data_IF_806141029042
#
_entry.id   IF_806141029042
#
_cell.length_a   1.000
_cell.length_b   1.000
_cell.length_c   1.000
_cell.angle_alpha   90.00
_cell.angle_beta   90.00
_cell.angle_gamma   90.00
#
_symmetry.space_group_name_H-M   'P 1'
#
loop_
_entity.id
_entity.type
_entity.pdbx_description
1 polymer ?
#
# COMPACT_ATOMS: atom_id res chain seq x y z
N UNK A 1 -27.73 11.53 26.01
CA UNK A 1 -28.52 10.55 27.24
C UNK A 1 -29.32 10.90 27.10
N UNK A 2 -30.76 10.92 26.20
CA UNK A 2 -32.04 11.05 26.04
C UNK A 2 -32.85 9.51 25.58
N UNK A 3 -31.69 8.83 25.42
CA UNK A 3 -32.50 7.50 24.64
C UNK A 3 -31.84 6.17 25.84
N UNK A 4 -31.04 6.13 26.63
CA UNK A 4 -30.67 5.17 27.41
C UNK A 4 -29.69 4.18 26.92
N UNK A 5 -28.85 5.14 26.11
CA UNK A 5 -27.86 3.95 25.23
C UNK A 5 -26.65 4.18 26.16
N UNK A 6 -26.02 3.22 26.47
CA UNK A 6 -24.59 3.34 26.97
C UNK A 6 -23.83 4.07 25.84
N UNK A 7 -22.57 4.48 26.55
CA UNK A 7 -21.64 5.21 25.51
C UNK A 7 -20.66 4.38 24.91
N UNK A 8 -20.46 3.37 24.79
CA UNK A 8 -20.13 1.82 24.13
C UNK A 8 -20.87 1.94 22.60
N UNK A 9 -22.23 1.57 23.22
CA UNK A 9 -23.26 1.59 22.24
C UNK A 9 -23.29 2.65 21.18
N UNK A 10 -23.53 3.71 21.70
CA UNK A 10 -23.45 5.38 21.01
C UNK A 10 -22.28 5.29 20.11
N UNK A 11 -21.38 5.13 20.47
CA UNK A 11 -19.84 4.56 19.78
C UNK A 11 -19.98 3.97 18.76
N UNK A 12 -19.75 2.91 18.70
CA UNK A 12 -20.04 1.51 17.88
C UNK A 12 -21.05 1.58 16.90
N UNK A 13 -21.99 2.42 17.50
CA UNK A 13 -23.70 1.95 16.58
C UNK A 13 -23.87 3.64 15.43
N UNK A 14 -23.04 4.80 16.14
CA UNK A 14 -23.46 5.94 15.30
C UNK A 14 -22.69 6.47 14.84
N UNK A 15 -21.57 6.64 15.78
CA UNK A 15 -19.97 7.51 15.36
C UNK A 15 -19.55 6.26 14.36
N UNK A 16 -19.08 5.43 14.55
CA UNK A 16 -18.35 4.90 13.61
C UNK A 16 -18.53 4.88 11.84
N UNK A 17 -19.89 4.12 12.13
CA UNK A 17 -20.80 4.35 10.50
C UNK A 17 -20.94 6.03 9.89
N UNK A 18 -20.83 7.16 10.59
CA UNK A 18 -20.74 8.18 10.27
C UNK A 18 -19.38 8.27 9.89
N UNK A 19 -18.65 8.02 10.62
CA UNK A 19 -17.17 8.06 10.45
C UNK A 19 -16.13 7.72 9.46
N UNK A 20 -17.00 6.50 8.63
CA UNK A 20 -16.84 5.76 7.51
C UNK A 20 -16.02 6.53 6.06
N UNK A 21 -16.41 7.42 6.26
CA UNK A 21 -15.60 8.33 4.91
C UNK A 21 -14.28 8.76 5.56
N UNK A 22 -14.43 9.49 6.38
CA UNK A 22 -12.83 9.83 7.08
C UNK A 22 -11.95 8.69 7.46
N UNK A 23 -12.48 7.62 8.15
CA UNK A 23 -11.33 6.58 8.24
C UNK A 23 -10.91 5.85 7.06
N UNK A 24 -11.90 5.45 5.93
CA UNK A 24 -11.41 5.43 4.75
C UNK A 24 -10.12 6.03 4.29
N UNK A 25 -10.60 7.81 4.53
CA UNK A 25 -9.13 8.48 4.08
C UNK A 25 -8.33 8.28 4.76
N UNK A 26 -8.32 8.31 6.41
CA UNK A 26 -7.08 7.70 7.28
C UNK A 26 -6.13 6.65 6.90
N UNK A 27 -7.33 5.82 6.55
CA UNK A 27 -6.82 4.68 6.26
C UNK A 27 -5.73 4.24 4.73
N UNK A 28 -6.24 5.21 3.56
CA UNK A 28 -5.81 5.36 2.69
C UNK A 28 -4.09 5.70 2.64
N UNK A 29 -4.13 7.10 3.55
CA UNK A 29 -2.89 7.25 3.50
C UNK A 29 -2.08 7.04 4.22
N UNK A 30 -2.43 5.65 5.27
CA UNK A 30 -1.51 5.07 6.04
C UNK A 30 -1.45 3.89 5.43
N UNK A 31 -2.19 3.24 4.46
CA UNK A 31 -1.78 2.11 3.63
C UNK A 31 -0.59 2.37 2.83
N UNK A 32 -1.35 3.67 2.09
CA UNK A 32 -0.25 4.47 0.82
C UNK A 32 1.03 4.33 1.19
N UNK A 33 1.14 5.32 2.95
CA UNK A 33 2.64 5.34 3.26
C UNK A 33 3.51 4.25 3.65
N UNK A 34 2.45 3.31 4.39
CA UNK A 34 3.28 1.84 4.44
C UNK A 34 3.52 0.94 3.81
N UNK A 35 3.33 1.19 2.47
CA UNK A 35 3.30 0.63 1.12
C UNK A 35 4.26 1.02 0.90
N UNK A 36 4.69 2.42 0.57
CA UNK A 36 6.09 3.08 0.37
C UNK A 36 6.94 3.30 1.12
N UNK A 37 7.20 3.27 2.56
CA UNK A 37 7.81 3.02 3.49
C UNK A 37 9.79 2.36 3.51
N UNK A 38 9.98 2.54 2.33
CA UNK A 38 11.31 2.37 1.59
C UNK A 38 12.72 3.05 2.91
N UNK A 39 12.19 4.28 3.23
CA UNK A 39 13.86 5.17 3.68
C UNK A 39 13.76 4.27 5.28
N UNK A 40 12.30 4.57 6.18
CA UNK A 40 12.33 4.02 7.40
C UNK A 40 12.99 2.71 7.27
N UNK A 41 12.56 1.84 6.56
CA UNK A 41 12.96 0.81 6.40
C UNK A 41 14.48 0.32 6.78
N UNK A 42 15.12 1.37 5.37
CA UNK A 42 16.71 1.47 5.50
C UNK A 42 17.18 1.60 6.75
N UNK A 43 16.48 2.37 7.32
CA UNK A 43 17.23 3.43 8.16
C UNK A 43 17.21 2.32 10.04
N UNK A 44 15.58 1.80 10.02
CA UNK A 44 15.65 0.72 11.36
C UNK A 44 15.74 -0.86 11.51
N UNK A 45 15.69 -1.19 9.71
CA UNK A 45 15.73 -2.65 9.90
C UNK A 45 17.15 -2.96 9.50
N UNK A 46 17.94 -3.75 10.19
CA UNK A 46 19.34 -4.66 9.76
C UNK A 46 18.92 -5.81 9.41
N UNK A 47 18.16 -6.66 9.35
CA UNK A 47 17.86 -7.58 8.80
C UNK A 47 17.54 -7.79 7.73
N UNK A 48 18.24 -8.40 6.48
CA UNK A 48 17.58 -8.86 5.43
C UNK A 48 16.27 -9.42 5.16
N UNK A 49 16.00 -10.59 6.19
CA UNK A 49 14.77 -11.20 5.94
C UNK A 49 13.50 -10.05 6.01
N UNK A 50 13.23 -8.98 7.10
CA UNK A 50 12.46 -8.45 7.43
C UNK A 50 12.75 -6.67 6.44
N UNK A 51 13.44 -6.85 5.19
CA UNK A 51 13.16 -5.71 4.18
C UNK A 51 11.65 -5.94 3.31
N UNK A 52 11.02 -4.92 3.81
CA UNK A 52 9.67 -4.45 2.73
C UNK A 52 10.07 -4.91 1.17
N UNK A 53 8.85 -5.08 0.72
CA UNK A 53 9.38 -4.92 -0.90
C UNK A 53 9.88 -3.80 -1.54
N UNK A 54 9.26 -3.14 -1.23
CA UNK A 54 9.75 -1.21 -1.62
C UNK A 54 11.60 -1.09 -1.84
N UNK A 55 12.16 -1.83 -0.51
CA UNK A 55 13.37 -1.38 -0.68
C UNK A 55 14.19 -2.15 -1.39
N UNK A 56 13.39 -3.66 -1.41
CA UNK A 56 13.88 -4.64 -2.53
C UNK A 56 13.94 -4.20 -4.32
N UNK A 57 12.93 -3.68 -4.22
CA UNK A 57 12.53 -2.80 -5.92
C UNK A 57 13.58 -2.01 -5.90
N UNK A 58 13.34 -0.71 -4.95
CA UNK A 58 14.55 0.31 -5.09
C UNK A 58 16.35 -0.51 -5.55
N UNK A 59 16.39 -1.34 -4.50
CA UNK A 59 17.90 -2.33 -5.31
C UNK A 59 17.92 -2.50 -6.52
N UNK A 60 16.73 -3.64 -6.92
CA UNK A 60 16.62 -3.90 -8.35
C UNK A 60 16.66 -2.67 -9.15
N UNK A 61 16.33 -1.72 -9.16
CA UNK A 61 15.63 -0.26 -9.95
C UNK A 61 16.87 0.29 -9.58
N UNK A 62 17.71 0.52 -9.31
CA UNK A 62 18.85 1.30 -8.69
C UNK A 62 19.95 0.77 -8.99
N UNK A 63 20.90 0.21 -8.25
CA UNK A 63 21.95 -0.79 -8.27
C UNK A 63 22.36 -1.67 -9.65
N UNK A 64 21.05 -1.77 -10.01
CA UNK A 64 21.59 -2.28 -11.62
C UNK A 64 21.83 -4.04 -11.61
N UNK A 65 21.12 -4.90 -11.05
CA UNK A 65 21.03 -5.80 -11.59
C UNK A 65 22.78 -6.86 -11.07
N UNK A 66 23.97 -6.62 -10.70
CA UNK A 66 24.96 -7.29 -11.28
C UNK A 66 25.35 -8.40 -10.13
N UNK A 67 25.10 -7.94 -8.86
CA UNK A 67 25.49 -8.71 -7.36
C UNK A 67 24.17 -9.72 -7.61
N UNK A 68 23.05 -9.52 -7.90
CA UNK A 68 22.13 -10.28 -7.55
C UNK A 68 21.56 -11.08 -9.00
N UNK A 69 21.86 -10.95 -9.94
CA UNK A 69 22.19 -11.41 -11.12
C UNK A 69 23.20 -12.53 -11.05
N UNK A 70 24.37 -12.52 -10.15
CA UNK A 70 25.06 -13.09 -10.05
C UNK A 70 25.25 -14.10 -9.19
N UNK A 71 24.77 -14.09 -8.56
CA UNK A 71 23.86 -15.39 -7.64
C UNK A 71 22.43 -16.18 -8.27
N UNK A 72 22.19 -15.72 -9.42
CA UNK A 72 21.46 -16.49 -10.71
C UNK A 72 22.65 -16.87 -11.61
N UNK A 73 23.34 -17.27 -11.09
CA UNK A 73 24.22 -18.17 -12.29
C UNK A 73 23.33 -19.02 -13.43
N UNK A 74 22.88 -18.49 -14.59
CA UNK A 74 23.44 -18.67 -15.78
C UNK A 74 23.68 -20.47 -15.98
N UNK A 75 22.51 -20.88 -15.97
CA UNK A 75 23.06 -22.52 -16.24
C UNK A 75 21.39 -22.64 -16.93
N UNK A 76 20.33 -22.18 -16.69
CA UNK A 76 19.14 -22.16 -17.83
C UNK A 76 17.98 -21.73 -18.02
N UNK A 77 18.51 -20.26 -17.88
CA UNK A 77 17.10 -19.20 -18.71
C UNK A 77 18.30 -18.35 -19.10
N UNK A 78 18.29 -18.13 -20.45
CA UNK A 78 19.07 -17.38 -21.69
C UNK A 78 18.93 -15.85 -21.75
N UNK A 79 19.69 -15.50 -21.08
CA UNK A 79 19.85 -13.49 -21.80
C UNK A 79 18.75 -13.42 -20.57
N UNK A 80 18.23 -13.42 -19.42
CA UNK A 80 17.22 -12.30 -19.03
C UNK A 80 17.76 -11.01 -18.83
N UNK A 81 17.02 -9.81 -19.69
CA UNK A 81 17.59 -8.62 -19.78
C UNK A 81 17.63 -7.93 -18.26
N UNK A 82 18.70 -7.69 -17.30
CA UNK A 82 18.56 -6.79 -16.38
C UNK A 82 16.89 -5.68 -16.35
N UNK A 83 16.80 -5.50 -17.43
CA UNK A 83 15.34 -4.38 -17.60
C UNK A 83 14.10 -5.11 -17.84
N UNK A 84 14.31 -6.36 -18.31
CA UNK A 84 12.97 -7.35 -18.23
C UNK A 84 12.91 -7.67 -16.73
N UNK A 85 13.32 -7.77 -15.82
CA UNK A 85 13.44 -7.99 -14.23
C UNK A 85 13.19 -6.77 -13.76
N UNK A 86 13.50 -5.72 -14.07
CA UNK A 86 13.18 -4.22 -13.49
C UNK A 86 11.46 -4.00 -13.84
N UNK A 87 11.18 -3.95 -14.90
CA UNK A 87 10.02 -3.91 -15.70
C UNK A 87 8.85 -4.71 -14.19
N UNK A 88 9.27 -6.27 -14.50
CA UNK A 88 8.36 -7.17 -14.09
C UNK A 88 8.36 -6.83 -12.32
N UNK A 89 9.56 -6.54 -11.73
CA UNK A 89 9.25 -6.30 -10.49
C UNK A 89 8.47 -5.12 -10.19
N UNK A 90 8.86 -4.21 -10.94
CA UNK A 90 7.45 -2.90 -10.65
C UNK A 90 6.04 -3.29 -10.97
N UNK A 91 6.22 -4.08 -11.82
CA UNK A 91 4.61 -4.38 -12.50
C UNK A 91 4.05 -5.46 -11.00
N UNK A 92 4.70 -6.24 -10.35
CA UNK A 92 4.47 -7.13 -9.23
C UNK A 92 4.07 -5.85 -7.73
N UNK A 93 4.89 -4.92 -8.26
CA UNK A 93 4.84 -4.34 -6.65
C UNK A 93 3.83 -3.06 -6.83
N UNK A 94 3.18 -3.01 -7.92
CA UNK A 94 2.07 -1.66 -8.39
C UNK A 94 0.76 -2.71 -8.12
N UNK A 95 0.57 -3.62 -9.06
CA UNK A 95 -0.39 -4.37 -9.51
C UNK A 95 -1.30 -4.39 -7.99
N UNK A 96 -1.02 -4.50 -6.29
CA UNK A 96 -2.08 -4.74 -5.78
C UNK A 96 -2.44 -3.05 -4.97
N UNK A 97 -1.40 -2.28 -5.38
CA UNK A 97 -1.87 -1.31 -4.91
C UNK A 97 -3.15 -0.76 -6.21
N UNK A 98 -2.88 -1.08 -7.03
CA UNK A 98 -4.32 -0.73 -8.16
C UNK A 98 -5.21 -1.87 -8.07
N UNK A 99 -5.09 -2.79 -7.28
CA UNK A 99 -6.63 -3.71 -6.88
C UNK A 99 -7.04 -2.69 -5.66
N UNK A 100 -6.44 -2.58 -4.58
CA UNK A 100 -6.90 -1.86 -3.39
C UNK A 100 -7.55 -0.34 -4.09
N UNK A 101 -6.72 0.05 -4.94
CA UNK A 101 -7.74 1.62 -5.26
C UNK A 101 -9.15 1.41 -5.44
N UNK A 102 -9.81 0.79 -6.25
CA UNK A 102 -11.00 1.09 -6.82
C UNK A 102 -12.42 0.52 -4.93
N UNK A 103 -11.86 -0.20 -4.39
CA UNK A 103 -12.25 -0.61 -3.11
C UNK A 103 -12.53 0.68 -2.26
N UNK A 104 -11.44 1.30 -2.32
CA UNK A 104 -11.26 2.62 -1.37
C UNK A 104 -11.87 4.17 -2.35
N UNK A 105 -12.01 4.26 -3.83
CA UNK A 105 -12.36 5.33 -4.41
C UNK A 105 -13.97 4.61 -4.24
N UNK A 106 -14.65 4.00 -3.77
CA UNK A 106 -16.10 4.06 -3.91
C UNK A 106 -16.78 4.31 -2.60
N UNK A 107 -15.60 4.78 -1.37
CA UNK A 107 -16.25 5.09 -0.22
C UNK A 107 -15.90 6.67 -0.45
N UNK A 108 -15.07 7.09 -0.61
CA UNK A 108 -14.87 8.40 -1.57
C UNK A 108 -15.69 9.37 -2.39
N UNK A 109 -16.15 8.58 -3.46
CA UNK A 109 -17.54 8.93 -4.78
C UNK A 109 -18.75 9.06 -3.44
N UNK A 110 -19.54 8.35 -2.70
CA UNK A 110 -20.32 8.03 -2.16
C UNK A 110 -20.28 9.59 -0.77
N UNK A 111 -18.91 9.82 -0.22
CA UNK A 111 -18.91 10.81 0.83
C UNK A 111 -19.24 11.97 0.03
N UNK A 112 -18.67 12.21 -1.38
CA UNK A 112 -18.61 13.45 -2.36
C UNK A 112 -20.14 13.87 -2.36
N UNK A 113 -20.56 12.58 -2.98
CA UNK A 113 -22.23 12.93 -3.72
C UNK A 113 -23.28 12.87 -2.69
N UNK A 114 -23.06 12.92 -0.97
CA UNK A 114 -23.18 13.45 0.12
C UNK A 114 -23.70 14.60 0.48
N UNK A 115 -22.21 15.57 0.00
CA UNK A 115 -22.15 16.49 0.41
C UNK A 115 -22.54 17.52 -0.84
N UNK A 116 -22.78 17.02 -1.95
CA UNK A 116 -22.68 17.71 -3.10
C UNK A 116 -24.51 17.39 -3.42
N UNK A 117 -25.17 16.89 -2.53
CA UNK A 117 -26.78 17.05 -3.01
C UNK A 117 -27.35 17.75 -1.60
N UNK A 118 -26.51 18.42 -0.93
CA UNK A 118 -27.24 19.48 0.21
C UNK A 118 -26.66 21.00 0.14
N UNK A 119 -26.16 20.83 -1.53
CA UNK A 119 -25.65 22.32 -1.91
C UNK A 119 -26.88 22.64 -2.93
#
# INVERSE_FOLDING_TARGET
WIDGSNEFTTCFRIIIPLSVPILATVSLWTLVGHWNAWFDAIIYINDANKMPLQVVLRRIVMEGSSQMLNQIKAEDFGSIYPTAIKNASIYICTIPILCVYPFIQKYFVKGILIGSLKG
#
